data_IF_230027735016
#
_entry.id   IF_230027735016
#
_cell.length_a   1.000
_cell.length_b   1.000
_cell.length_c   1.000
_cell.angle_alpha   90.00
_cell.angle_beta   90.00
_cell.angle_gamma   90.00
#
_symmetry.space_group_name_H-M   'P 1'
#
loop_
_entity.id
_entity.type
_entity.pdbx_description
1 polymer ?
#
# COMPACT_ATOMS: atom_id res chain seq x y z
N UNK A 1 13.42 -35.67 13.97
CA UNK A 1 14.45 -34.44 13.62
C UNK A 1 14.92 -33.47 13.78
N UNK A 2 15.45 -33.43 15.13
CA UNK A 2 15.35 -32.38 16.20
C UNK A 2 16.56 -30.91 15.44
N UNK A 3 15.77 -29.67 15.04
CA UNK A 3 16.46 -29.18 14.45
C UNK A 3 17.38 -27.70 15.33
N UNK A 4 17.48 -27.81 16.55
CA UNK A 4 18.71 -27.62 17.52
C UNK A 4 19.61 -28.90 17.10
N UNK A 5 20.16 -29.33 16.87
CA UNK A 5 20.89 -30.57 16.89
C UNK A 5 21.36 -30.29 15.41
N UNK A 6 20.51 -30.01 14.34
CA UNK A 6 21.62 -29.74 13.28
C UNK A 6 22.26 -28.29 13.27
N UNK A 7 21.47 -27.17 14.11
CA UNK A 7 22.16 -26.52 13.82
C UNK A 7 23.46 -25.93 14.96
N UNK A 8 23.47 -27.04 15.94
CA UNK A 8 24.93 -26.80 16.61
C UNK A 8 25.58 -27.76 16.08
N UNK A 9 25.65 -29.51 15.39
CA UNK A 9 26.29 -29.70 14.49
C UNK A 9 27.04 -28.97 13.27
N UNK A 10 25.88 -27.72 12.46
CA UNK A 10 26.76 -27.22 11.55
C UNK A 10 26.98 -25.78 12.11
N UNK A 11 27.26 -25.43 13.21
CA UNK A 11 27.65 -24.20 13.85
C UNK A 11 28.10 -22.92 12.95
N UNK A 12 29.05 -23.60 11.98
CA UNK A 12 29.62 -22.43 10.99
C UNK A 12 28.43 -21.97 9.67
N UNK A 13 27.38 -22.59 9.23
CA UNK A 13 27.04 -22.45 8.79
C UNK A 13 25.27 -21.53 9.19
N UNK A 14 24.78 -21.84 10.51
CA UNK A 14 24.34 -21.36 10.99
C UNK A 14 24.83 -19.83 11.63
N UNK A 15 25.80 -19.64 11.96
CA UNK A 15 26.49 -18.30 12.62
C UNK A 15 26.38 -17.24 11.16
N UNK A 16 27.17 -18.21 10.12
CA UNK A 16 27.07 -17.36 8.49
C UNK A 16 25.56 -16.83 8.15
N UNK A 17 24.85 -17.41 8.48
CA UNK A 17 22.85 -17.30 8.08
C UNK A 17 22.84 -16.32 8.72
N UNK A 18 22.69 -16.91 10.45
CA UNK A 18 22.54 -15.39 11.21
C UNK A 18 23.09 -13.45 11.25
N UNK A 19 24.72 -13.93 10.44
CA UNK A 19 25.03 -12.53 10.15
C UNK A 19 24.48 -11.90 9.28
N UNK A 20 24.22 -12.84 8.31
CA UNK A 20 23.34 -12.74 7.05
C UNK A 20 22.07 -11.79 7.28
N UNK A 21 21.28 -12.70 7.90
CA UNK A 21 19.97 -11.96 8.73
C UNK A 21 20.07 -10.65 9.44
N UNK A 22 21.30 -11.15 10.51
CA UNK A 22 21.30 -9.38 11.18
C UNK A 22 21.80 -8.32 9.94
N UNK A 23 22.60 -8.50 8.78
CA UNK A 23 22.94 -7.42 7.95
C UNK A 23 21.60 -7.05 7.16
N UNK A 24 21.07 -8.10 6.49
CA UNK A 24 20.20 -7.81 5.99
C UNK A 24 18.85 -7.09 7.22
N UNK A 25 18.62 -7.08 8.46
CA UNK A 25 17.74 -6.49 9.22
C UNK A 25 17.99 -5.01 9.47
N UNK A 26 19.48 -4.56 9.29
CA UNK A 26 19.89 -3.45 9.99
C UNK A 26 19.53 -2.83 8.51
N UNK A 27 19.97 -3.25 7.23
CA UNK A 27 20.07 -2.39 5.52
C UNK A 27 18.31 -2.13 6.08
N UNK A 28 17.54 -3.32 5.93
CA UNK A 28 16.35 -2.68 6.15
C UNK A 28 16.23 -1.65 6.94
N UNK A 29 16.29 -1.73 8.45
CA UNK A 29 15.62 -0.68 9.44
C UNK A 29 16.54 0.64 8.70
N UNK A 30 17.65 0.78 8.07
CA UNK A 30 17.86 2.19 7.41
C UNK A 30 17.52 2.71 6.27
N UNK A 31 17.44 1.71 5.38
CA UNK A 31 16.27 1.80 4.27
C UNK A 31 14.59 1.99 4.46
N UNK A 32 14.16 1.90 5.29
CA UNK A 32 12.57 2.07 5.54
C UNK A 32 12.19 3.03 5.58
N UNK A 33 11.42 3.28 4.69
CA UNK A 33 11.26 4.71 4.17
C UNK A 33 10.05 5.23 5.68
N UNK A 34 9.99 6.23 6.27
CA UNK A 34 9.21 7.09 7.46
C UNK A 34 8.56 8.26 6.88
N UNK A 35 7.15 7.64 6.76
CA UNK A 35 6.11 8.85 6.79
C UNK A 35 5.82 9.76 8.01
N UNK A 36 6.05 10.87 8.19
CA UNK A 36 5.32 11.33 9.59
C UNK A 36 4.25 11.43 9.80
N UNK A 37 3.76 12.03 8.62
CA UNK A 37 2.05 11.88 7.94
C UNK A 37 2.20 11.29 6.78
N UNK A 38 1.70 9.68 6.57
CA UNK A 38 0.99 9.06 6.01
C UNK A 38 0.01 9.87 4.85
N UNK A 39 0.03 10.13 3.73
CA UNK A 39 -0.46 10.24 2.87
C UNK A 39 -1.43 9.06 2.39
N UNK A 40 -2.42 9.56 3.24
CA UNK A 40 -4.05 8.48 3.12
C UNK A 40 -4.88 8.64 1.99
N UNK A 41 -4.44 8.86 0.54
CA UNK A 41 -5.46 8.91 -0.49
C UNK A 41 -6.89 7.62 -0.05
N UNK A 42 -7.76 8.62 -0.21
CA UNK A 42 -8.95 8.46 0.22
C UNK A 42 -9.32 7.74 -1.50
N UNK A 43 -9.65 6.59 -1.67
CA UNK A 43 -10.48 6.74 -3.46
C UNK A 43 -11.50 7.27 -3.57
N UNK A 44 -11.36 8.34 -4.18
CA UNK A 44 -12.79 9.46 -4.79
C UNK A 44 -12.35 9.11 -5.56
N UNK A 45 -13.52 8.95 -6.71
CA UNK A 45 -14.15 9.71 -7.93
C UNK A 45 -14.57 10.81 -8.31
N UNK A 46 -14.05 11.27 -8.74
CA UNK A 46 -14.60 12.97 -9.26
C UNK A 46 -15.63 12.72 -10.86
N UNK A 47 -16.86 12.80 -11.06
CA UNK A 47 -17.12 13.11 -12.43
C UNK A 47 -17.95 14.79 -12.15
N UNK A 48 -17.73 15.35 -13.43
CA UNK A 48 -17.96 16.54 -13.36
C UNK A 48 -18.51 16.96 -14.89
N UNK A 49 -19.51 17.13 -14.82
CA UNK A 49 -20.73 17.60 -16.24
C UNK A 49 -20.62 19.14 -16.31
N UNK A 50 -20.45 19.91 -17.46
CA UNK A 50 -20.36 20.94 -17.46
C UNK A 50 -21.53 21.57 -18.66
N UNK A 51 -23.18 21.92 -17.74
CA UNK A 51 -24.16 22.10 -18.54
C UNK A 51 -24.92 23.71 -18.75
N UNK A 52 -23.79 24.86 -19.68
CA UNK A 52 -24.05 26.00 -19.71
C UNK A 52 -25.71 26.32 -19.63
N UNK A 53 -26.31 27.31 -19.87
CA UNK A 53 -27.42 27.55 -19.94
C UNK A 53 -28.38 27.06 -19.75
N UNK A 54 -28.75 26.00 -18.76
CA UNK A 54 -29.63 24.88 -18.22
C UNK A 54 -29.91 25.10 -16.65
N UNK A 55 -31.19 25.12 -16.96
CA UNK A 55 -31.64 25.43 -15.57
C UNK A 55 -31.02 24.27 -14.86
N UNK A 56 -31.16 24.17 -13.24
CA UNK A 56 -30.68 23.29 -12.35
C UNK A 56 -31.12 22.23 -12.27
N UNK A 57 -32.75 22.24 -12.06
CA UNK A 57 -33.74 21.13 -12.46
C UNK A 57 -33.48 20.13 -13.86
N UNK A 58 -32.94 20.59 -14.81
CA UNK A 58 -33.06 19.94 -16.27
C UNK A 58 -31.49 19.79 -16.02
N UNK A 59 -30.54 20.10 -15.66
CA UNK A 59 -29.16 19.25 -15.38
C UNK A 59 -29.54 17.90 -14.60
N UNK A 60 -29.92 17.84 -13.07
CA UNK A 60 -30.31 16.81 -12.49
C UNK A 60 -30.72 15.66 -13.39
N UNK A 61 -32.04 15.87 -13.51
CA UNK A 61 -32.78 15.00 -14.73
C UNK A 61 -31.93 14.14 -15.94
N UNK A 62 -31.69 15.38 -16.57
CA UNK A 62 -30.71 14.79 -18.18
C UNK A 62 -29.62 14.67 -17.91
N UNK A 63 -28.62 14.64 -16.79
CA UNK A 63 -27.15 14.54 -16.66
C UNK A 63 -26.70 13.98 -15.87
N UNK A 64 -27.26 14.31 -14.50
CA UNK A 64 -26.97 13.69 -13.20
C UNK A 64 -27.63 12.22 -12.96
N UNK A 65 -29.16 12.29 -12.82
CA UNK A 65 -29.57 10.99 -12.84
C UNK A 65 -28.92 9.81 -13.70
N UNK A 66 -28.62 9.61 -15.25
CA UNK A 66 -28.21 8.79 -15.60
C UNK A 66 -26.98 8.54 -15.59
N UNK A 67 -25.96 9.19 -15.30
CA UNK A 67 -24.51 9.19 -14.64
C UNK A 67 -24.65 8.29 -13.43
N UNK A 68 -26.00 8.32 -12.25
CA UNK A 68 -25.56 7.83 -11.65
C UNK A 68 -26.63 6.58 -11.55
N UNK A 69 -27.26 6.46 -12.20
CA UNK A 69 -28.41 4.80 -12.11
C UNK A 69 -27.17 3.83 -13.46
N UNK A 70 -26.69 4.31 -14.48
CA UNK A 70 -25.32 3.31 -15.25
C UNK A 70 -25.04 2.56 -14.76
#
# INVERSE_FOLDING_TARGET
MSIPKLAIHNHQITLIVFVLLLVLGLNSLLQMPKLEDPVVEIPSIFVVAIYPGANPQDVEIQVVDPIEEA
#
